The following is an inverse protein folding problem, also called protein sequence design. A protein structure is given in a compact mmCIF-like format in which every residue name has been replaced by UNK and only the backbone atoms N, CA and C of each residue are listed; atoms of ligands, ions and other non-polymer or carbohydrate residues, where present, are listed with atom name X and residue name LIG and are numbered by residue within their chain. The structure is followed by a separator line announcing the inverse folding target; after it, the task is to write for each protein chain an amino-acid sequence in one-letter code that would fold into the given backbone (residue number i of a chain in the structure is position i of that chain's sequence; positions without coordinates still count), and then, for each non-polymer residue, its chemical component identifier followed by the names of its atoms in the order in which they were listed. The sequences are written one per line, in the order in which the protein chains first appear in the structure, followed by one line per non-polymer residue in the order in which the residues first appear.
data_IF_551187274674
#
_entry.id   IF_551187274674
#
_cell.length_a   1.000
_cell.length_b   1.000
_cell.length_c   1.000
_cell.angle_alpha   90.00
_cell.angle_beta   90.00
_cell.angle_gamma   90.00
#
_symmetry.space_group_name_H-M   'P 1'
#
loop_
_entity.id
_entity.type
_entity.pdbx_description
1 polymer ?
#
# COMPACT_ATOMS: atom_id res chain seq x y z
N UNK A 1 -63.43 9.70 21.69
CA UNK A 1 -64.49 9.04 20.86
C UNK A 1 -65.33 8.00 21.70
N UNK A 2 -66.69 8.30 22.33
CA UNK A 2 -67.25 7.72 22.96
C UNK A 2 -67.16 6.16 22.79
N UNK A 3 -67.19 5.32 22.84
CA UNK A 3 -68.32 4.10 23.02
C UNK A 3 -68.56 3.17 24.49
N UNK A 4 -69.87 3.53 24.73
CA UNK A 4 -70.09 2.81 26.02
C UNK A 4 -70.34 1.14 25.97
N UNK A 5 -69.70 0.75 26.75
CA UNK A 5 -70.20 -0.98 27.09
C UNK A 5 -71.41 -0.76 27.88
N UNK A 6 -72.55 -1.01 27.02
CA UNK A 6 -73.72 -0.69 27.18
C UNK A 6 -73.82 -2.76 27.35
N UNK A 7 -74.42 -3.08 28.88
CA UNK A 7 -74.38 -4.46 29.43
C UNK A 7 -75.63 -4.95 28.79
N UNK A 8 -75.78 -6.35 28.32
CA UNK A 8 -76.84 -7.01 28.05
C UNK A 8 -77.89 -6.54 29.10
N UNK A 9 -78.54 -5.85 28.90
CA UNK A 9 -80.07 -5.81 29.58
C UNK A 9 -80.76 -7.07 30.20
N UNK A 10 -80.72 -7.03 31.48
CA UNK A 10 -81.53 -8.69 31.63
C UNK A 10 -82.81 -8.30 31.13
N UNK A 11 -83.40 -9.66 30.05
CA UNK A 11 -84.21 -9.38 28.98
C UNK A 11 -85.48 -9.51 29.97
N UNK A 12 -85.90 -9.08 31.02
CA UNK A 12 -87.23 -9.32 31.46
C UNK A 12 -88.19 -10.97 30.57
N UNK A 13 -87.98 -11.72 31.18
CA UNK A 13 -88.92 -12.89 31.25
C UNK A 13 -89.86 -12.23 30.87
N UNK A 14 -91.01 -12.58 30.01
CA UNK A 14 -92.43 -12.07 29.86
C UNK A 14 -92.89 -13.11 30.78
N UNK A 15 -93.49 -12.85 32.13
CA UNK A 15 -94.19 -13.39 32.90
C UNK A 15 -95.10 -13.90 32.32
N UNK A 16 -95.14 -15.42 31.84
CA UNK A 16 -96.10 -15.86 30.90
C UNK A 16 -97.94 -16.45 32.19
N UNK A 17 -98.08 -15.80 32.35
CA UNK A 17 -99.62 -15.60 33.00
C UNK A 17 -99.98 -17.26 32.44
N UNK A 18 -100.13 -17.89 33.89
CA UNK A 18 -100.52 -19.51 34.17
C UNK A 18 -101.56 -18.99 33.09
N UNK A 19 -101.77 -19.96 32.34
CA UNK A 19 -103.31 -19.91 31.60
C UNK A 19 -104.31 -19.82 32.89
N UNK A 20 -105.34 -19.36 33.08
CA UNK A 20 -106.48 -19.02 33.62
C UNK A 20 -107.07 -20.47 33.40
N UNK A 21 -107.38 -21.40 34.48
CA UNK A 21 -108.51 -22.25 34.50
C UNK A 21 -109.69 -21.57 34.21
N UNK A 22 -109.61 -21.96 33.04
CA UNK A 22 -111.66 -21.58 32.88
C UNK A 22 -112.47 -23.07 33.37
N UNK A 23 -112.61 -22.51 34.25
CA UNK A 23 -113.50 -23.42 35.51
C UNK A 23 -115.11 -23.65 34.19
N UNK A 24 -114.58 -24.97 33.65
CA UNK A 24 -115.42 -25.33 32.60
C UNK A 24 -116.11 -26.55 34.12
N UNK A 25 -116.51 -25.77 34.48
CA UNK A 25 -117.62 -27.07 35.57
C UNK A 25 -118.60 -27.65 35.25
N UNK A 26 -119.78 -27.47 34.48
CA UNK A 26 -120.63 -27.85 33.48
C UNK A 26 -120.72 -28.41 31.85
N UNK A 27 -119.92 -29.10 31.89
CA UNK A 27 -119.52 -29.72 30.49
C UNK A 27 -118.91 -31.53 30.90
N UNK A 28 -119.64 -32.30 30.32
CA UNK A 28 -119.00 -33.80 29.85
C UNK A 28 -117.38 -34.01 30.38
N UNK A 29 -117.27 -35.15 31.00
CA UNK A 29 -116.12 -35.33 31.31
C UNK A 29 -115.09 -35.90 30.27
N UNK A 30 -115.56 -35.79 29.19
CA UNK A 30 -114.86 -36.33 27.67
C UNK A 30 -114.40 -35.11 26.99
N UNK A 31 -115.07 -33.97 27.25
CA UNK A 31 -114.96 -32.71 27.04
C UNK A 31 -113.82 -32.34 27.74
N UNK A 32 -113.50 -31.98 28.94
CA UNK A 32 -112.20 -31.92 29.66
C UNK A 32 -111.21 -32.23 29.22
N UNK A 33 -111.51 -33.61 29.28
CA UNK A 33 -109.91 -34.56 28.89
C UNK A 33 -109.33 -34.10 27.04
N UNK A 34 -110.70 -33.93 26.40
CA UNK A 34 -109.92 -33.45 25.35
C UNK A 34 -109.64 -31.62 25.43
N UNK A 35 -110.09 -30.59 25.64
CA UNK A 35 -109.21 -29.78 26.51
C UNK A 35 -108.16 -29.64 26.97
N UNK A 36 -107.59 -30.93 27.64
CA UNK A 36 -106.59 -30.83 28.38
C UNK A 36 -105.56 -31.42 27.14
N UNK A 37 -105.71 -32.51 26.42
CA UNK A 37 -105.10 -32.93 25.17
C UNK A 37 -104.85 -31.92 24.25
N UNK A 38 -105.53 -30.74 23.76
CA UNK A 38 -105.17 -29.67 23.05
C UNK A 38 -104.63 -29.09 23.59
N UNK A 39 -104.17 -28.76 25.16
CA UNK A 39 -103.19 -28.04 25.73
C UNK A 39 -102.09 -28.56 25.40
N UNK A 40 -101.61 -29.68 26.05
CA UNK A 40 -100.38 -30.76 25.66
C UNK A 40 -100.08 -30.52 24.47
N UNK A 41 -101.23 -30.61 23.13
CA UNK A 41 -100.63 -30.81 22.22
C UNK A 41 -100.12 -29.08 21.52
N UNK A 42 -100.41 -27.93 22.10
CA UNK A 42 -100.17 -26.57 21.59
C UNK A 42 -99.18 -26.87 22.67
N UNK A 43 -98.94 -26.81 23.83
CA UNK A 43 -97.63 -27.05 24.35
C UNK A 43 -96.32 -27.53 23.76
N UNK A 44 -96.13 -28.64 23.41
CA UNK A 44 -95.70 -29.82 22.74
C UNK A 44 -95.18 -29.23 21.41
N UNK A 45 -95.97 -28.22 20.81
CA UNK A 45 -96.07 -27.42 19.61
C UNK A 45 -94.98 -26.69 19.66
N UNK A 46 -95.38 -26.03 20.37
CA UNK A 46 -94.61 -24.90 20.90
C UNK A 46 -93.10 -25.12 21.70
N UNK A 47 -92.72 -26.35 22.51
CA UNK A 47 -91.77 -26.94 23.05
C UNK A 47 -90.91 -27.36 22.01
N UNK A 48 -91.55 -27.75 20.26
CA UNK A 48 -90.82 -28.51 19.51
C UNK A 48 -90.37 -27.26 18.44
N UNK A 49 -91.12 -26.06 17.96
CA UNK A 49 -91.06 -25.18 17.57
C UNK A 49 -89.37 -23.83 18.26
N UNK A 50 -89.99 -24.34 19.63
CA UNK A 50 -88.58 -23.65 20.07
C UNK A 50 -87.47 -24.01 19.96
N UNK A 51 -87.20 -25.31 20.18
CA UNK A 51 -86.35 -26.12 20.15
C UNK A 51 -85.57 -26.27 18.36
N UNK A 52 -86.33 -26.14 17.60
CA UNK A 52 -85.98 -26.03 16.08
C UNK A 52 -85.12 -24.70 16.19
N UNK A 53 -86.04 -23.68 16.94
CA UNK A 53 -85.52 -22.30 16.21
C UNK A 53 -83.86 -22.00 17.96
N UNK A 54 -83.67 -23.49 18.37
CA UNK A 54 -82.59 -22.79 18.96
C UNK A 54 -81.79 -24.05 18.37
N UNK A 55 -81.58 -24.82 17.99
CA UNK A 55 -80.87 -25.90 16.96
C UNK A 55 -80.53 -24.64 15.59
N UNK A 56 -81.16 -24.09 14.93
CA UNK A 56 -80.94 -22.92 13.98
C UNK A 56 -80.05 -21.95 14.82
N UNK A 57 -80.08 -21.73 15.94
CA UNK A 57 -79.28 -20.29 16.29
C UNK A 57 -77.90 -21.25 16.77
N UNK A 58 -77.94 -22.48 17.02
CA UNK A 58 -77.06 -23.43 17.37
C UNK A 58 -75.90 -23.37 15.81
N UNK A 59 -76.84 -24.07 15.04
CA UNK A 59 -75.80 -24.01 13.92
C UNK A 59 -75.14 -22.42 12.97
N UNK A 60 -75.87 -21.79 13.51
CA UNK A 60 -75.29 -20.01 13.21
C UNK A 60 -73.99 -19.61 13.76
N UNK A 61 -74.06 -19.99 15.55
CA UNK A 61 -72.89 -19.92 16.22
C UNK A 61 -71.66 -20.77 16.09
N UNK A 62 -72.03 -22.12 15.49
CA UNK A 62 -71.07 -22.96 15.35
C UNK A 62 -70.35 -22.34 13.81
N UNK A 63 -71.13 -22.33 12.78
CA UNK A 63 -70.20 -21.88 11.34
C UNK A 63 -69.73 -20.26 11.88
N UNK A 64 -69.83 -19.53 12.87
CA UNK A 64 -69.58 -18.09 13.30
C UNK A 64 -68.28 -18.85 14.03
N UNK A 65 -68.01 -19.62 15.08
CA UNK A 65 -67.06 -19.94 15.93
C UNK A 65 -65.87 -20.77 14.77
N UNK A 66 -66.20 -21.45 14.08
CA UNK A 66 -65.60 -21.97 13.09
C UNK A 66 -64.35 -20.81 12.07
N UNK A 67 -65.47 -20.02 11.59
CA UNK A 67 -64.84 -19.16 10.94
C UNK A 67 -64.42 -17.92 11.55
N UNK A 68 -64.32 -18.31 12.65
CA UNK A 68 -63.27 -17.01 13.87
C UNK A 68 -61.83 -17.93 14.02
N UNK A 69 -62.02 -19.12 14.31
CA UNK A 69 -60.88 -20.16 14.29
C UNK A 69 -59.68 -20.11 13.42
N UNK A 70 -60.40 -19.95 11.84
CA UNK A 70 -59.87 -20.30 10.82
C UNK A 70 -59.42 -18.61 10.86
N UNK A 71 -59.39 -17.31 10.99
CA UNK A 71 -58.94 -16.41 11.13
C UNK A 71 -58.05 -16.02 12.38
N UNK A 72 -58.11 -16.88 13.53
CA UNK A 72 -57.24 -16.60 14.18
C UNK A 72 -56.18 -17.81 13.88
N UNK A 73 -56.04 -18.62 13.37
CA UNK A 73 -54.97 -19.46 12.51
C UNK A 73 -54.00 -18.72 11.42
N UNK A 74 -55.05 -17.87 10.37
CA UNK A 74 -54.40 -17.09 9.13
C UNK A 74 -53.68 -16.12 9.84
N UNK A 75 -54.26 -15.18 11.38
CA UNK A 75 -53.49 -14.58 11.76
C UNK A 75 -52.34 -14.39 13.13
N UNK A 76 -51.79 -16.08 13.59
CA UNK A 76 -51.40 -16.68 14.30
C UNK A 76 -49.96 -16.75 12.91
N UNK A 77 -50.52 -17.43 12.05
CA UNK A 77 -49.10 -18.02 10.43
C UNK A 77 -48.70 -16.19 9.86
N UNK A 78 -49.43 -15.45 9.66
CA UNK A 78 -49.01 -14.34 9.42
C UNK A 78 -47.86 -13.83 10.34
N UNK A 79 -48.38 -13.48 11.85
CA UNK A 79 -47.27 -13.12 12.69
C UNK A 79 -45.91 -13.95 12.69
N UNK A 80 -46.18 -15.25 12.59
CA UNK A 80 -44.81 -15.71 12.08
C UNK A 80 -44.55 -15.77 11.03
N UNK A 81 -44.95 -15.32 10.06
CA UNK A 81 -44.00 -14.95 8.70
C UNK A 81 -43.29 -14.06 9.17
N UNK A 82 -44.32 -12.46 9.47
CA UNK A 82 -43.77 -10.99 9.95
C UNK A 82 -42.53 -11.16 10.68
N UNK A 83 -42.73 -12.08 12.20
CA UNK A 83 -41.40 -12.25 13.06
C UNK A 83 -40.16 -13.03 12.69
N UNK A 84 -40.32 -14.11 11.05
CA UNK A 84 -39.51 -14.45 11.05
C UNK A 84 -38.77 -13.42 9.68
N UNK A 85 -39.61 -12.58 8.95
CA UNK A 85 -38.88 -11.54 8.29
C UNK A 85 -38.13 -10.57 8.49
N UNK A 86 -38.77 -9.70 9.56
CA UNK A 86 -38.09 -9.46 11.01
C UNK A 86 -36.75 -9.78 11.10
N UNK A 87 -36.41 -10.82 11.64
CA UNK A 87 -35.42 -11.54 11.97
C UNK A 87 -34.31 -11.71 10.85
N UNK A 88 -34.59 -11.85 9.88
CA UNK A 88 -34.17 -12.12 8.75
C UNK A 88 -33.60 -10.80 7.72
N UNK A 89 -34.38 -9.93 8.05
CA UNK A 89 -34.11 -8.30 7.76
C UNK A 89 -32.99 -7.74 8.82
N UNK A 90 -33.37 -7.98 10.03
CA UNK A 90 -32.15 -7.42 11.02
C UNK A 90 -30.49 -8.41 10.57
N UNK A 91 -31.28 -9.73 10.37
CA UNK A 91 -29.68 -10.54 10.40
C UNK A 91 -29.12 -10.02 9.00
N UNK A 92 -29.71 -9.66 8.08
CA UNK A 92 -29.10 -8.99 6.86
C UNK A 92 -29.15 -7.77 7.05
N UNK A 93 -29.38 -6.86 7.68
CA UNK A 93 -29.06 -5.62 8.01
C UNK A 93 -27.51 -5.44 8.72
N UNK A 94 -27.28 -6.04 9.74
CA UNK A 94 -26.45 -6.47 10.63
C UNK A 94 -25.03 -6.63 10.13
N UNK A 95 -25.32 -8.44 9.24
CA UNK A 95 -24.19 -8.33 8.03
C UNK A 95 -23.75 -7.34 7.22
N UNK A 96 -24.36 -6.31 6.48
CA UNK A 96 -24.69 -5.55 5.95
C UNK A 96 -23.52 -4.19 6.66
N UNK A 97 -23.95 -4.24 7.61
CA UNK A 97 -23.29 -2.91 8.96
C UNK A 97 -21.46 -3.72 9.02
N UNK A 98 -21.73 -4.93 9.40
CA UNK A 98 -20.48 -5.35 9.99
C UNK A 98 -19.56 -5.25 8.59
N UNK A 99 -20.01 -5.82 7.53
CA UNK A 99 -19.17 -5.79 6.42
C UNK A 99 -18.49 -4.24 5.87
N UNK A 100 -19.48 -3.31 5.73
CA UNK A 100 -19.13 -2.03 6.03
C UNK A 100 -18.18 -1.39 6.94
N UNK A 101 -18.38 -1.86 7.96
CA UNK A 101 -17.12 -1.16 9.34
C UNK A 101 -15.95 -1.97 8.83
N UNK A 102 -15.95 -3.64 8.37
CA UNK A 102 -14.77 -4.42 8.25
C UNK A 102 -14.41 -3.04 7.00
N UNK A 103 -14.78 -3.19 6.12
CA UNK A 103 -13.97 -2.99 4.49
C UNK A 103 -13.48 -0.87 5.27
N UNK A 104 -14.36 -0.50 5.69
CA UNK A 104 -13.86 1.32 6.52
C UNK A 104 -12.68 0.60 7.14
N UNK A 105 -12.62 0.05 8.18
CA UNK A 105 -11.32 -0.55 8.69
C UNK A 105 -10.18 -0.75 8.23
N UNK A 106 -10.52 -1.85 6.81
CA UNK A 106 -9.62 -1.89 5.84
C UNK A 106 -9.09 -1.08 5.22
N UNK A 107 -9.86 -0.49 4.92
CA UNK A 107 -9.64 1.17 3.72
C UNK A 107 -8.37 1.73 4.77
N UNK A 108 -8.65 2.31 5.99
CA UNK A 108 -8.15 2.81 6.65
C UNK A 108 -6.93 2.93 7.24
N UNK A 109 -6.41 1.06 7.63
CA UNK A 109 -5.40 0.43 7.71
C UNK A 109 -4.52 0.47 6.32
N UNK A 110 -4.65 0.30 5.08
CA UNK A 110 -4.32 0.74 3.74
C UNK A 110 -3.87 1.89 3.71
N UNK A 111 -4.48 3.10 3.97
CA UNK A 111 -4.03 4.24 3.87
C UNK A 111 -3.13 4.70 4.90
N UNK A 112 -3.25 3.84 5.94
CA UNK A 112 -1.66 4.68 7.03
C UNK A 112 -0.47 4.07 6.29
N UNK A 113 -0.59 2.50 5.85
CA UNK A 113 0.29 2.08 5.22
C UNK A 113 0.74 2.30 3.46
N UNK A 114 0.10 3.17 3.04
CA UNK A 114 0.48 3.55 2.02
C UNK A 114 0.95 5.19 2.48
N UNK A 115 0.70 5.83 2.97
CA UNK A 115 1.32 7.20 4.08
C UNK A 115 2.84 6.77 4.44
N UNK A 116 2.47 6.14 5.25
CA UNK A 116 4.55 5.33 5.74
C UNK A 116 4.97 4.51 4.96
N UNK A 117 5.22 4.13 3.92
CA UNK A 117 5.69 3.76 2.40
C UNK A 117 5.94 5.01 1.42
N UNK A 118 4.52 6.00 1.78
CA UNK A 118 5.15 7.15 0.96
C UNK A 118 5.64 8.31 1.26
N UNK A 119 6.43 7.97 2.87
CA UNK A 119 7.42 9.03 3.39
C UNK A 119 8.87 8.24 3.48
N UNK A 120 9.01 7.01 3.48
CA UNK A 120 10.00 6.23 3.30
C UNK A 120 10.31 5.85 1.90
N UNK A 121 9.58 6.03 0.58
CA UNK A 121 10.05 6.32 -0.12
C UNK A 121 11.08 7.84 -0.77
N UNK A 122 10.11 8.74 -0.14
CA UNK A 122 10.63 10.26 -0.22
C UNK A 122 11.94 10.26 0.34
N UNK A 123 12.16 9.47 1.72
CA UNK A 123 13.63 9.63 2.22
C UNK A 123 14.61 9.05 1.59
N UNK A 124 14.17 8.17 0.89
CA UNK A 124 15.46 6.77 -0.21
C UNK A 124 15.51 7.92 -1.38
N UNK A 125 14.19 8.54 -2.12
CA UNK A 125 14.57 9.51 -3.19
C UNK A 125 15.74 10.08 -2.67
N UNK A 126 15.58 10.81 -1.71
CA UNK A 126 16.63 12.39 -1.04
C UNK A 126 17.67 11.85 -0.80
N UNK A 127 18.18 10.29 -0.18
CA UNK A 127 19.65 9.45 0.39
C UNK A 127 19.79 9.57 -1.35
N UNK A 128 18.79 8.94 -1.99
CA UNK A 128 20.08 8.51 -3.81
C UNK A 128 20.25 9.73 -3.70
N UNK A 129 19.61 11.05 -4.26
CA UNK A 129 19.74 11.88 -4.75
C UNK A 129 21.60 13.06 -4.48
N UNK A 130 21.30 12.66 -2.85
CA UNK A 130 22.68 13.07 -2.08
C UNK A 130 23.39 12.04 -2.65
N UNK A 131 23.76 10.80 -2.34
CA UNK A 131 24.50 9.97 -2.97
C UNK A 131 24.96 9.89 -4.36
N UNK A 132 24.23 10.36 -5.44
CA UNK A 132 24.47 10.72 -6.73
C UNK A 132 25.43 11.70 -6.57
N UNK A 133 24.67 13.00 -6.13
CA UNK A 133 25.68 14.21 -5.84
C UNK A 133 27.00 14.20 -5.17
N UNK A 134 27.24 13.31 -4.75
CA UNK A 134 28.79 12.77 -4.03
C UNK A 134 29.32 12.39 -4.65
N UNK A 135 28.57 11.27 -5.44
CA UNK A 135 29.65 10.20 -6.43
C UNK A 135 29.88 11.17 -7.39
N UNK A 136 29.09 12.02 -8.04
CA UNK A 136 29.21 13.18 -8.99
C UNK A 136 30.99 14.14 -8.65
N UNK A 137 30.62 14.31 -8.24
CA UNK A 137 32.02 15.32 -6.86
C UNK A 137 33.22 14.63 -7.16
N UNK A 138 32.94 13.33 -6.59
CA UNK A 138 34.01 12.26 -6.52
C UNK A 138 34.69 11.94 -8.14
N UNK A 139 34.03 11.45 -8.65
CA UNK A 139 33.90 11.56 -10.27
C UNK A 139 35.00 12.50 -10.76
N UNK A 140 34.32 13.76 -11.11
CA UNK A 140 34.78 15.40 -11.27
C UNK A 140 36.05 15.17 -10.45
N UNK A 141 36.50 15.22 -9.25
CA UNK A 141 37.73 15.26 -8.34
C UNK A 141 38.50 13.98 -8.78
N UNK A 142 38.55 12.62 -9.04
CA UNK A 142 39.20 11.82 -9.79
C UNK A 142 39.50 12.23 -11.33
N UNK A 143 38.93 12.45 -11.91
CA UNK A 143 39.15 13.03 -13.65
C UNK A 143 40.32 13.84 -13.46
N UNK A 144 39.78 15.31 -12.65
CA UNK A 144 40.85 16.41 -12.73
C UNK A 144 42.10 16.03 -12.30
N UNK A 145 42.32 15.23 -11.18
CA UNK A 145 43.86 14.60 -10.48
C UNK A 145 44.26 14.04 -11.56
N UNK A 146 43.83 13.14 -12.22
CA UNK A 146 44.16 12.24 -13.37
C UNK A 146 44.46 13.56 -14.69
N UNK A 147 43.72 14.23 -14.99
CA UNK A 147 44.46 15.36 -15.57
C UNK A 147 45.33 16.14 -15.17
N UNK A 148 45.51 16.19 -14.14
CA UNK A 148 46.26 17.14 -13.80
C UNK A 148 47.97 16.56 -13.92
N UNK A 149 47.65 14.75 -13.39
CA UNK A 149 49.05 14.22 -13.73
C UNK A 149 49.06 13.97 -14.80
N UNK A 150 48.26 13.69 -15.39
CA UNK A 150 48.57 13.54 -17.30
C UNK A 150 49.68 14.23 -17.79
N UNK A 151 49.17 15.71 -17.84
CA UNK A 151 49.94 16.85 -17.99
C UNK A 151 51.27 17.26 -17.05
N UNK A 152 51.58 16.94 -16.09
CA UNK A 152 52.65 17.42 -15.46
C UNK A 152 53.87 15.90 -16.24
N UNK A 153 53.58 14.81 -16.22
CA UNK A 153 54.22 14.08 -16.67
C UNK A 153 54.43 14.17 -18.21
N UNK A 154 53.44 15.11 -19.06
CA UNK A 154 53.64 15.39 -20.49
C UNK A 154 54.98 16.62 -20.58
N UNK A 155 54.33 17.41 -19.39
CA UNK A 155 55.50 18.95 -19.29
C UNK A 155 56.76 17.82 -18.79
N UNK A 156 56.68 17.34 -17.82
CA UNK A 156 58.19 16.63 -17.44
C UNK A 156 59.51 15.75 -19.36
N UNK A 157 58.07 14.54 -19.56
CA UNK A 157 58.72 14.58 -20.90
C UNK A 157 59.18 14.70 -21.90
N UNK A 158 58.42 16.32 -22.20
CA UNK A 158 58.75 17.76 -23.02
C UNK A 158 60.20 18.11 -23.01
N UNK A 159 60.35 18.60 -21.55
CA UNK A 159 61.33 19.29 -20.99
C UNK A 159 62.68 17.82 -21.00
N UNK A 160 62.60 16.61 -20.73
CA UNK A 160 63.72 16.14 -20.96
C UNK A 160 63.87 15.76 -22.43
N UNK A 161 62.93 15.73 -23.16
CA UNK A 161 63.50 15.47 -25.09
C UNK A 161 64.16 16.81 -25.15
N UNK A 162 63.98 17.87 -24.39
CA UNK A 162 64.78 19.72 -25.04
C UNK A 162 65.90 19.42 -24.16
N UNK A 163 65.93 19.23 -23.18
CA UNK A 163 67.16 19.18 -22.42
C UNK A 163 68.06 18.30 -22.66
N UNK A 164 68.13 16.76 -23.60
CA UNK A 164 68.62 15.98 -24.23
C UNK A 164 69.16 16.77 -25.41
N UNK A 165 67.80 16.88 -26.51
CA UNK A 165 68.48 18.21 -27.35
C UNK A 165 69.69 18.87 -26.89
N UNK A 166 69.24 19.88 -25.99
CA UNK A 166 70.38 20.84 -25.84
C UNK A 166 71.53 19.94 -25.87
N UNK A 167 71.84 18.84 -25.07
CA UNK A 167 73.13 18.22 -24.81
C UNK A 167 73.77 17.75 -25.87
N UNK A 168 72.67 17.24 -26.61
CA UNK A 168 73.55 16.32 -28.19
C UNK A 168 74.02 17.72 -28.64
N UNK A 169 73.16 18.89 -29.47
CA UNK A 169 73.45 19.95 -29.96
C UNK A 169 75.18 20.74 -29.22
N UNK A 170 75.30 20.80 -27.83
CA UNK A 170 76.26 21.07 -27.49
C UNK A 170 77.56 20.46 -27.49
N UNK A 171 77.30 19.00 -27.52
CA UNK A 171 77.93 17.94 -27.41
C UNK A 171 78.82 17.65 -29.06
N UNK A 172 77.77 17.98 -30.34
CA UNK A 172 78.73 18.05 -31.44
C UNK A 172 78.97 19.46 -31.91
N UNK A 173 79.11 20.71 -31.57
CA UNK A 173 79.23 21.83 -31.50
C UNK A 173 80.55 21.68 -30.95
N UNK A 174 80.89 21.30 -29.39
CA UNK A 174 82.29 21.32 -28.96
C UNK A 174 82.92 19.78 -29.79
N UNK A 175 82.99 18.96 -30.00
CA UNK A 175 83.18 17.85 -30.94
C UNK A 175 83.51 18.29 -32.20
N UNK A 176 82.87 19.26 -32.71
CA UNK A 176 83.52 19.66 -34.37
C UNK A 176 84.54 20.68 -34.12
N UNK A 177 84.51 21.31 -32.92
CA UNK A 177 85.97 22.15 -32.58
C UNK A 177 87.03 21.50 -32.36
N UNK A 178 87.12 20.34 -31.47
CA UNK A 178 87.87 19.53 -31.25
C UNK A 178 89.16 19.01 -32.62
N UNK A 179 87.43 18.70 -33.42
CA UNK A 179 88.23 17.88 -34.28
C UNK A 179 88.81 19.12 -34.89
N UNK A 180 88.03 20.07 -35.78
CA UNK A 180 88.45 21.09 -36.48
C UNK A 180 90.52 21.60 -35.50
N UNK A 181 90.44 21.28 -34.43
CA UNK A 181 91.87 21.45 -33.80
C UNK A 181 92.83 20.37 -33.76
N UNK A 182 92.42 18.78 -33.22
CA UNK A 182 92.91 17.94 -33.78
C UNK A 182 93.91 17.99 -34.66
N UNK A 183 95.25 17.69 -34.54
CA UNK A 183 96.42 17.19 -35.21
C UNK A 183 95.82 15.84 -35.93
N UNK A 184 94.60 14.68 -35.29
CA UNK A 184 94.46 13.52 -35.01
C UNK A 184 93.09 13.49 -36.08
N UNK A 185 93.09 12.58 -37.17
CA UNK A 185 91.44 12.73 -38.29
C UNK A 185 90.51 11.97 -36.65
N UNK A 186 89.74 12.68 -36.90
CA UNK A 186 88.31 11.98 -36.01
C UNK A 186 87.49 11.80 -37.29
N UNK A 187 86.62 10.18 -37.28
CA UNK A 187 85.27 10.49 -38.14
C UNK A 187 84.25 11.00 -37.66
N UNK A 188 83.47 10.92 -38.62
CA UNK A 188 82.25 12.20 -38.52
C UNK A 188 81.40 10.99 -37.53
N UNK A 189 80.99 11.26 -36.60
CA UNK A 189 80.09 10.90 -35.28
C UNK A 189 79.14 11.23 -34.99
N UNK A 190 77.83 10.45 -35.07
CA UNK A 190 76.53 11.37 -35.04
C UNK A 190 76.21 11.05 -33.36
N UNK A 191 76.87 10.02 -32.99
CA UNK A 191 76.62 9.52 -31.11
C UNK A 191 77.17 10.07 -30.38
N UNK A 192 76.17 11.16 -29.51
CA UNK A 192 76.83 12.01 -28.72
C UNK A 192 77.75 11.56 -27.68
N UNK A 193 77.39 9.81 -27.27
CA UNK A 193 78.47 9.30 -26.23
C UNK A 193 79.83 9.21 -27.00
N UNK A 194 79.83 8.83 -28.04
CA UNK A 194 81.01 8.36 -28.77
C UNK A 194 81.53 10.23 -29.11
N UNK A 195 80.85 10.84 -29.45
CA UNK A 195 81.22 12.28 -29.57
C UNK A 195 82.17 12.82 -28.32
N UNK A 196 81.78 12.55 -27.29
CA UNK A 196 82.05 12.77 -25.73
C UNK A 196 83.42 12.21 -25.47
N UNK A 197 83.44 10.86 -25.91
CA UNK A 197 84.48 10.29 -25.85
C UNK A 197 85.86 10.76 -26.19
N UNK A 198 85.78 11.23 -27.84
CA UNK A 198 86.28 11.70 -28.44
C UNK A 198 87.08 13.29 -27.71
N UNK A 199 85.62 13.99 -27.38
CA UNK A 199 86.59 14.64 -26.68
C UNK A 199 87.54 15.19 -25.23
N UNK A 200 86.86 14.12 -24.57
CA UNK A 200 87.81 13.63 -23.28
C UNK A 200 89.03 13.23 -23.20
N UNK A 201 89.40 12.39 -24.93
CA UNK A 201 90.37 12.15 -25.12
C UNK A 201 91.39 13.30 -25.15
N UNK A 202 90.65 13.99 -26.06
CA UNK A 202 91.26 15.11 -27.04
C UNK A 202 91.84 16.34 -25.50
N UNK A 203 90.91 16.69 -25.09
CA UNK A 203 91.02 17.35 -23.63
C UNK A 203 92.35 16.73 -22.74
N UNK A 204 92.00 15.54 -22.09
CA UNK A 204 93.20 14.96 -21.76
C UNK A 204 94.47 14.87 -22.18
N UNK A 205 94.68 14.73 -23.79
CA UNK A 205 95.97 14.89 -24.12
C UNK A 205 96.29 16.26 -23.92
N UNK A 206 95.64 17.39 -24.29
CA UNK A 206 95.99 18.93 -23.99
C UNK A 206 96.08 19.36 -22.62
N UNK A 207 95.87 18.56 -21.48
CA UNK A 207 96.14 18.13 -20.19
C UNK A 207 97.41 17.74 -19.63
N UNK A 208 97.69 16.60 -20.30
CA UNK A 208 98.80 15.80 -20.35
C UNK A 208 99.83 17.00 -20.96
N UNK A 209 99.85 17.52 -22.14
CA UNK A 209 100.75 18.82 -22.72
C UNK A 209 100.80 19.55 -22.12
N UNK A 210 99.89 19.93 -20.96
CA UNK A 210 99.89 21.43 -20.74
C UNK A 210 100.90 20.94 -19.24
N UNK A 211 100.59 19.68 -18.67
CA UNK A 211 101.33 19.06 -16.93
C UNK A 211 102.86 19.06 -17.51
N UNK A 212 103.39 18.41 -19.08
CA UNK A 212 104.37 18.40 -19.06
C UNK A 212 105.19 19.86 -19.42
N UNK A 213 104.91 20.50 -19.94
CA UNK A 213 105.32 21.78 -20.55
C UNK A 213 105.17 22.58 -18.93
N UNK A 214 104.36 22.60 -17.86
CA UNK A 214 104.62 22.97 -16.43
C UNK A 214 105.81 22.39 -15.85
N UNK A 215 105.93 21.22 -15.69
CA UNK A 215 107.21 20.55 -15.46
C UNK A 215 108.90 20.47 -15.71
N UNK A 216 108.50 21.04 -17.22
CA UNK A 216 109.44 20.96 -17.92
C UNK A 216 109.83 22.66 -17.81
N UNK A 217 109.16 23.41 -17.47
CA UNK A 217 109.40 24.86 -17.01
C UNK A 217 109.84 25.00 -15.58
N UNK A 218 109.41 24.20 -14.56
CA UNK A 218 109.83 23.97 -13.38
C UNK A 218 110.99 23.26 -13.16
N UNK A 219 111.44 22.42 -13.92
CA UNK A 219 112.95 21.74 -14.47
C UNK A 219 113.82 22.90 -14.64
N UNK A 220 113.58 23.76 -15.82
CA UNK A 220 114.21 25.28 -15.95
C UNK A 220 114.17 26.28 -15.06
N UNK A 221 113.65 26.26 -14.19
CA UNK A 221 113.83 27.44 -12.62
C UNK A 221 114.70 26.82 -12.10
N UNK A 222 114.32 25.51 -11.65
CA UNK A 222 115.34 24.97 -10.52
C UNK A 222 117.16 24.33 -10.90
N UNK A 223 116.73 24.19 -12.45
CA UNK A 223 118.64 24.30 -12.99
C UNK A 223 118.79 25.79 -12.79
N UNK A 224 118.17 27.05 -12.52
CA UNK A 224 118.82 28.08 -11.92
C UNK A 224 119.47 28.72 -10.84
N UNK A 225 118.73 27.49 -9.83
CA UNK A 225 118.76 28.02 -8.82
C UNK A 225 119.95 27.13 -7.77
N UNK A 226 120.83 26.45 -8.53
CA UNK A 226 121.73 25.65 -8.02
C UNK A 226 122.98 26.09 -8.42
N UNK A 227 123.39 26.96 -9.43
CA UNK A 227 124.41 27.91 -9.89
C UNK A 227 124.62 29.82 -8.93
#
# INVERSE_FOLDING_TARGET
MQMHARGPGLSRWPCRMLPQTLVLDHVSPATRLLEKRRQMFEVQEALEAQKQDFNRKEEVFKRREEALKLKDLELQESLIRFSKFLQENDSKRARAEKKAADEIKARLQKEKEIEQLTEVLEELKAEKERILEVLEKNMRWVETRAWAGRRHARKIASQRTLEYGQVVLSADNIFNRCRGKSSIGHPAESNPLHQLDVIGNFVSDLGAIIKHYKVSGLRSSTARAED
#
